data_IF_369741517723
#
_entry.id   IF_369741517723
#
_cell.length_a   1.000
_cell.length_b   1.000
_cell.length_c   1.000
_cell.angle_alpha   90.00
_cell.angle_beta   90.00
_cell.angle_gamma   90.00
#
_symmetry.space_group_name_H-M   'P 1'
#
loop_
_entity.id
_entity.type
_entity.pdbx_description
1 polymer ?
#
# COMPACT_ATOMS: atom_id res chain seq x y z
N UNK A 1 18.00 -37.38 9.46
CA UNK A 1 17.26 -36.12 9.43
C UNK A 1 15.59 -35.87 9.67
N UNK A 2 15.40 -34.79 10.27
CA UNK A 2 13.71 -34.70 10.41
C UNK A 2 12.98 -34.27 9.48
N UNK A 3 12.06 -35.22 9.24
CA UNK A 3 10.75 -34.80 7.74
C UNK A 3 10.78 -33.73 7.70
N UNK A 4 10.36 -33.12 6.35
CA UNK A 4 9.76 -31.46 6.24
C UNK A 4 8.46 -31.58 7.07
N UNK A 5 7.41 -32.77 7.76
CA UNK A 5 6.35 -32.53 8.15
C UNK A 5 6.99 -32.50 9.45
N UNK A 6 7.92 -33.43 10.04
CA UNK A 6 8.42 -32.68 11.43
C UNK A 6 8.98 -31.76 11.49
N UNK A 7 9.23 -31.15 10.68
CA UNK A 7 10.27 -29.89 10.65
C UNK A 7 9.01 -28.50 10.56
N UNK A 8 7.97 -28.66 9.95
CA UNK A 8 6.59 -28.09 9.91
C UNK A 8 5.64 -28.17 11.12
N UNK A 9 5.70 -29.32 12.03
CA UNK A 9 4.59 -29.53 12.92
C UNK A 9 4.57 -28.75 13.98
N UNK A 10 6.09 -27.92 14.72
CA UNK A 10 5.61 -27.04 15.37
C UNK A 10 5.14 -26.04 15.27
N UNK A 11 4.70 -25.13 13.84
CA UNK A 11 4.82 -23.93 13.10
C UNK A 11 2.79 -24.41 13.14
N UNK A 12 2.61 -26.01 12.85
CA UNK A 12 0.87 -26.02 12.58
C UNK A 12 0.77 -26.29 14.11
N UNK A 13 1.40 -26.46 15.27
CA UNK A 13 0.60 -26.65 16.53
C UNK A 13 0.60 -24.95 16.93
N UNK A 14 1.35 -24.45 16.74
CA UNK A 14 1.46 -22.97 16.92
C UNK A 14 0.12 -22.30 16.62
N UNK A 15 0.24 -21.92 15.01
CA UNK A 15 -0.61 -21.55 14.24
C UNK A 15 -1.88 -21.80 14.96
N UNK A 16 -2.36 -23.46 15.21
CA UNK A 16 -3.76 -24.01 16.09
C UNK A 16 -4.46 -23.74 17.06
N UNK A 17 -2.74 -23.47 17.92
CA UNK A 17 -3.11 -22.65 19.39
C UNK A 17 -3.59 -21.49 19.35
N UNK A 18 -3.54 -20.48 18.15
CA UNK A 18 -3.92 -18.75 17.56
C UNK A 18 -5.31 -19.09 16.77
N UNK A 19 -5.42 -20.45 16.95
CA UNK A 19 -7.20 -20.67 16.03
C UNK A 19 -6.92 -20.04 15.15
N UNK A 20 -5.70 -20.05 14.17
CA UNK A 20 -5.83 -20.10 12.55
C UNK A 20 -6.47 -20.86 11.91
N UNK A 21 -7.39 -20.28 10.67
CA UNK A 21 -7.62 -21.49 9.82
C UNK A 21 -7.16 -22.62 9.09
N UNK A 22 -7.53 -23.66 8.88
CA UNK A 22 -6.43 -24.52 8.15
C UNK A 22 -5.75 -24.48 6.81
N UNK A 23 -6.52 -23.22 6.11
CA UNK A 23 -6.57 -22.41 5.03
C UNK A 23 -4.91 -21.68 5.02
N UNK A 24 -4.98 -20.95 6.18
CA UNK A 24 -3.77 -20.22 6.36
C UNK A 24 -2.72 -21.10 6.71
N UNK A 25 -2.60 -22.14 7.40
CA UNK A 25 -1.82 -23.21 7.54
C UNK A 25 -1.17 -23.47 6.58
N UNK A 26 -2.08 -24.02 5.61
CA UNK A 26 -1.18 -24.94 4.18
C UNK A 26 -1.16 -23.33 3.36
N UNK A 27 -1.45 -22.35 3.37
CA UNK A 27 -0.87 -21.74 2.66
C UNK A 27 0.58 -21.29 3.27
N UNK A 28 0.65 -21.03 4.81
CA UNK A 28 2.10 -21.21 5.40
C UNK A 28 2.90 -22.40 5.06
N UNK A 29 2.33 -23.67 5.33
CA UNK A 29 3.13 -24.83 4.63
C UNK A 29 3.78 -24.69 3.26
N UNK A 30 2.84 -24.13 2.66
CA UNK A 30 3.23 -24.34 1.32
C UNK A 30 4.40 -23.16 0.66
N UNK A 31 4.76 -22.15 1.99
CA UNK A 31 5.78 -21.04 1.32
C UNK A 31 7.25 -21.64 2.16
N UNK A 32 6.52 -22.07 2.98
CA UNK A 32 7.79 -22.67 4.15
C UNK A 32 8.32 -24.05 3.50
N UNK A 33 7.46 -24.37 2.97
CA UNK A 33 8.00 -25.64 1.90
C UNK A 33 9.05 -24.51 0.90
N UNK A 34 9.02 -23.77 0.42
CA UNK A 34 9.72 -23.33 -0.75
C UNK A 34 11.17 -23.05 0.20
N UNK A 35 10.80 -22.21 1.12
CA UNK A 35 12.00 -21.46 2.00
C UNK A 35 13.00 -22.80 2.61
N UNK A 36 12.21 -23.95 3.01
CA UNK A 36 12.85 -25.40 3.28
C UNK A 36 13.51 -25.84 2.33
N UNK A 37 13.07 -26.15 1.05
CA UNK A 37 13.65 -26.28 -0.01
C UNK A 37 14.72 -25.29 -0.83
N UNK A 38 15.39 -24.19 -0.05
CA UNK A 38 16.14 -23.17 -0.72
C UNK A 38 15.46 -22.41 -1.18
N UNK A 39 14.14 -21.58 -1.42
CA UNK A 39 13.42 -20.95 -2.49
C UNK A 39 14.34 -19.51 -1.50
N UNK A 40 14.91 -18.98 -2.34
CA UNK A 40 14.95 -17.11 -2.33
C UNK A 40 13.86 -16.29 -2.27
N UNK A 41 12.62 -16.26 -3.02
CA UNK A 41 11.93 -15.55 -3.66
C UNK A 41 12.17 -14.48 -4.70
N UNK A 42 13.62 -14.67 -4.93
CA UNK A 42 14.20 -13.83 -5.83
C UNK A 42 13.50 -14.16 -7.42
N UNK A 43 13.52 -12.73 -8.47
CA UNK A 43 13.33 -12.92 -9.76
C UNK A 43 14.56 -12.25 -9.95
N UNK A 44 15.07 -12.80 -11.05
CA UNK A 44 16.39 -12.61 -12.05
C UNK A 44 15.72 -11.97 -13.33
N UNK A 45 16.90 -10.80 -13.58
CA UNK A 45 16.76 -10.08 -15.00
C UNK A 45 16.22 -10.82 -15.82
N UNK A 46 17.00 -11.60 -15.91
CA UNK A 46 17.25 -12.94 -17.07
C UNK A 46 16.15 -13.20 -17.37
N UNK A 47 15.48 -13.37 -16.21
CA UNK A 47 13.86 -13.91 -16.15
C UNK A 47 12.79 -13.65 -16.84
N UNK A 48 13.07 -12.10 -16.83
CA UNK A 48 12.53 -11.22 -17.15
C UNK A 48 11.66 -9.82 -18.49
N UNK A 49 11.20 -9.86 -18.88
CA UNK A 49 11.48 -8.73 -20.03
C UNK A 49 10.60 -7.64 -19.37
N UNK A 50 10.78 -6.25 -19.67
CA UNK A 50 10.04 -5.59 -19.74
C UNK A 50 9.20 -5.63 -20.70
N UNK A 51 7.63 -4.98 -20.36
CA UNK A 51 6.47 -4.23 -20.33
C UNK A 51 6.74 -2.79 -21.49
N UNK A 52 6.54 -2.86 -22.90
CA UNK A 52 6.86 -2.20 -24.01
C UNK A 52 5.19 -1.32 -23.54
N UNK A 53 4.26 -1.42 -24.01
CA UNK A 53 3.37 -0.60 -23.96
C UNK A 53 2.10 -1.58 -23.24
N UNK A 54 0.93 -0.22 -22.69
CA UNK A 54 -0.05 -0.74 -21.86
C UNK A 54 -1.53 0.39 -22.10
N UNK A 55 -2.72 -0.29 -22.26
CA UNK A 55 -3.90 0.68 -22.75
C UNK A 55 -3.79 1.60 -21.34
N UNK A 56 -4.18 2.81 -21.96
CA UNK A 56 -3.47 4.49 -21.25
C UNK A 56 -5.47 4.95 -20.54
N UNK A 57 -5.09 4.70 -19.55
CA UNK A 57 -6.29 4.87 -19.01
C UNK A 57 -7.21 6.96 -19.21
N UNK A 58 -6.07 7.40 -19.71
CA UNK A 58 -6.14 8.72 -20.12
C UNK A 58 -7.05 8.92 -21.49
N UNK A 59 -6.83 7.85 -22.79
CA UNK A 59 -7.31 7.96 -23.92
C UNK A 59 -8.37 7.14 -23.86
N UNK A 60 -8.88 6.41 -22.86
CA UNK A 60 -10.35 5.87 -22.56
C UNK A 60 -11.77 6.78 -23.16
N UNK A 61 -12.26 5.95 -24.11
CA UNK A 61 -13.48 6.47 -24.30
C UNK A 61 -14.45 6.96 -23.37
N UNK A 62 -15.58 7.73 -23.56
CA UNK A 62 -16.36 8.27 -22.43
C UNK A 62 -17.69 7.41 -22.65
N UNK A 63 -18.03 6.35 -23.45
CA UNK A 63 -18.68 5.64 -23.30
C UNK A 63 -18.52 4.43 -22.37
N UNK A 64 -17.01 3.90 -21.98
CA UNK A 64 -16.79 3.14 -20.97
C UNK A 64 -17.25 4.14 -19.63
N UNK A 65 -16.97 5.05 -19.26
CA UNK A 65 -17.93 5.63 -18.29
C UNK A 65 -19.75 5.22 -17.79
N UNK A 66 -20.28 5.18 -18.84
CA UNK A 66 -21.71 4.70 -18.83
C UNK A 66 -21.76 3.24 -18.65
N UNK A 67 -20.85 2.21 -18.77
CA UNK A 67 -20.74 0.67 -18.77
C UNK A 67 -20.22 0.65 -17.06
N UNK A 68 -19.08 1.69 -16.70
CA UNK A 68 -18.77 1.70 -15.35
C UNK A 68 -20.03 2.24 -14.37
N UNK A 69 -20.75 3.42 -14.72
CA UNK A 69 -22.28 3.35 -14.07
C UNK A 69 -22.92 2.12 -14.03
N UNK A 70 -22.94 1.28 -15.22
CA UNK A 70 -24.25 0.59 -15.09
C UNK A 70 -23.63 -1.11 -14.08
N UNK A 71 -22.10 -1.01 -14.17
CA UNK A 71 -21.52 -1.57 -13.19
C UNK A 71 -21.14 -1.44 -11.53
N UNK A 72 -21.58 -0.02 -11.19
CA UNK A 72 -21.62 0.22 -9.85
C UNK A 72 -22.18 -0.77 -8.79
N UNK A 73 -23.40 -1.00 -8.93
CA UNK A 73 -24.02 -1.75 -8.07
C UNK A 73 -24.07 -2.83 -7.88
N UNK A 74 -22.66 -3.46 -8.60
CA UNK A 74 -22.21 -4.74 -8.50
C UNK A 74 -21.03 -4.34 -7.92
N UNK A 75 -20.08 -2.83 -7.32
CA UNK A 75 -18.65 -2.67 -7.19
C UNK A 75 -18.43 -2.33 -6.03
N UNK A 76 -17.28 -3.10 -5.47
CA UNK A 76 -16.87 -2.69 -3.65
C UNK A 76 -15.80 -2.17 -3.74
N UNK A 77 -15.42 -1.07 -2.51
CA UNK A 77 -14.23 -0.43 -2.60
C UNK A 77 -13.52 -1.38 -1.34
N UNK A 78 -12.60 -1.90 -1.53
CA UNK A 78 -11.83 -2.30 -0.31
C UNK A 78 -10.50 -2.07 -0.09
N UNK A 79 -10.24 -1.25 0.96
CA UNK A 79 -8.70 -0.06 1.46
C UNK A 79 -8.18 -0.95 2.30
N UNK A 80 -7.01 -1.41 1.90
CA UNK A 80 -6.18 -2.08 2.71
C UNK A 80 -5.28 -0.96 4.04
N UNK A 81 -5.85 -1.60 5.34
CA UNK A 81 -5.86 -0.78 6.89
C UNK A 81 -5.43 -1.36 7.46
N UNK A 82 -4.43 -2.93 7.69
CA UNK A 82 -3.41 -3.50 8.48
C UNK A 82 -2.11 -2.81 8.85
N UNK A 83 -1.78 -1.38 8.02
CA UNK A 83 -0.46 -0.96 8.47
C UNK A 83 -0.27 0.10 9.80
N UNK A 84 0.23 0.20 10.81
CA UNK A 84 0.97 1.04 11.59
C UNK A 84 1.54 2.00 10.97
N UNK A 85 1.64 3.42 11.32
CA UNK A 85 2.26 4.37 11.22
C UNK A 85 3.66 4.58 11.95
N UNK A 86 4.12 3.29 12.15
CA UNK A 86 5.35 3.29 13.52
C UNK A 86 6.59 4.18 12.46
N UNK A 87 7.14 4.39 11.27
CA UNK A 87 8.12 5.11 10.69
C UNK A 87 8.32 6.10 10.92
N UNK A 88 6.10 6.76 11.30
CA UNK A 88 6.36 8.34 11.29
C UNK A 88 6.35 8.43 13.19
N UNK A 89 6.11 7.24 13.52
CA UNK A 89 5.98 7.36 15.27
C UNK A 89 4.32 7.05 15.63
N UNK A 90 3.47 6.95 14.78
CA UNK A 90 2.26 6.50 15.12
C UNK A 90 2.35 5.20 15.73
N UNK A 91 1.36 5.45 16.53
CA UNK A 91 1.22 3.81 17.51
C UNK A 91 -0.28 3.20 17.03
N UNK A 92 -0.78 3.92 16.09
CA UNK A 92 -2.71 3.09 15.87
C UNK A 92 -2.54 3.48 14.01
N UNK A 93 -3.62 2.93 13.69
CA UNK A 93 -3.58 3.06 12.06
C UNK A 93 -3.21 4.18 12.07
N UNK A 94 -2.75 4.31 10.71
CA UNK A 94 -2.36 5.77 9.86
C UNK A 94 -3.49 5.93 9.16
N UNK A 95 -4.39 5.26 8.62
CA UNK A 95 -5.17 5.99 8.17
C UNK A 95 -6.15 7.21 9.22
N UNK A 96 -6.13 6.84 10.59
CA UNK A 96 -6.39 7.87 11.13
C UNK A 96 -5.52 8.91 11.54
N UNK A 97 -4.44 9.23 10.91
CA UNK A 97 -3.64 10.54 10.71
C UNK A 97 -4.11 11.49 9.80
N UNK A 98 -4.42 12.77 10.18
CA UNK A 98 -4.79 14.10 9.65
C UNK A 98 -4.38 14.21 8.60
N UNK A 99 -4.84 14.34 7.66
CA UNK A 99 -4.07 15.24 6.04
C UNK A 99 -4.68 16.23 5.39
N UNK A 100 -5.79 16.72 5.65
CA UNK A 100 -6.09 17.53 4.77
C UNK A 100 -7.60 17.77 5.55
N UNK A 101 -7.75 19.42 5.48
CA UNK A 101 -8.82 20.19 6.44
C UNK A 101 -9.65 19.74 7.52
N UNK A 102 -8.71 19.33 8.66
CA UNK A 102 -8.70 18.22 9.50
C UNK A 102 -9.65 16.94 9.65
N UNK A 103 -9.60 16.26 8.20
CA UNK A 103 -10.19 14.90 8.06
C UNK A 103 -9.00 14.49 7.68
N UNK A 104 -8.86 12.84 8.52
CA UNK A 104 -7.93 11.91 8.56
C UNK A 104 -8.12 11.21 6.95
N UNK A 105 -6.93 10.03 6.98
CA UNK A 105 -7.18 9.61 5.56
C UNK A 105 -8.44 8.97 5.44
N UNK A 106 -8.81 8.27 6.64
CA UNK A 106 -10.05 7.04 6.77
C UNK A 106 -11.35 8.29 6.77
N UNK A 107 -11.34 9.24 6.79
CA UNK A 107 -12.44 10.20 6.88
C UNK A 107 -12.78 10.83 5.51
N UNK A 108 -11.57 10.98 4.48
CA UNK A 108 -11.90 10.72 3.16
C UNK A 108 -12.51 9.88 2.31
N UNK A 109 -11.44 8.78 2.58
CA UNK A 109 -11.68 7.45 1.91
C UNK A 109 -14.03 7.40 2.33
N UNK A 110 -14.00 7.11 3.43
CA UNK A 110 -15.66 7.51 3.90
C UNK A 110 -16.62 8.07 3.17
N UNK A 111 -15.70 9.51 3.11
CA UNK A 111 -16.77 10.67 2.41
C UNK A 111 -16.50 10.32 0.55
N UNK A 112 -16.07 9.79 0.44
CA UNK A 112 -15.52 9.29 -1.10
C UNK A 112 -16.68 8.21 -1.64
N UNK A 113 -16.56 7.31 -0.10
CA UNK A 113 -17.64 5.72 -0.53
C UNK A 113 -18.90 6.61 -0.77
N UNK A 114 -19.03 7.56 0.14
CA UNK A 114 -20.76 8.02 0.51
C UNK A 114 -21.01 8.74 -0.66
N UNK A 115 -20.41 9.52 -1.34
CA UNK A 115 -20.03 10.25 -2.62
C UNK A 115 -20.50 9.77 -4.17
N UNK A 116 -19.47 8.29 -4.26
CA UNK A 116 -19.74 7.30 -4.84
C UNK A 116 -21.23 6.25 -4.78
N UNK A 117 -21.67 6.34 -3.47
CA UNK A 117 -22.76 4.97 -3.52
C UNK A 117 -22.17 4.04 -3.34
N UNK A 118 -21.15 3.70 -3.33
CA UNK A 118 -20.21 2.16 -3.47
C UNK A 118 -19.82 1.85 -1.85
N UNK A 119 -20.14 0.34 -1.52
CA UNK A 119 -19.82 0.18 0.20
C UNK A 119 -18.04 -0.18 -0.11
N UNK A 120 -18.18 0.53 1.09
CA UNK A 120 -16.36 0.40 1.81
C UNK A 120 -16.42 -0.66 2.61
N UNK A 121 -14.97 -1.27 2.81
CA UNK A 121 -14.45 -2.29 3.60
C UNK A 121 -13.32 -1.80 3.97
N UNK A 122 -12.74 -2.62 4.72
CA UNK A 122 -11.68 -2.45 5.64
C UNK A 122 -11.25 -3.96 5.30
N UNK A 123 -9.67 -4.31 4.64
CA UNK A 123 -8.50 -5.31 5.18
C UNK A 123 -8.15 -4.54 6.57
N UNK A 124 -8.23 -4.87 7.99
CA UNK A 124 -7.95 -4.28 8.52
C UNK A 124 -6.80 -5.02 9.25
N UNK A 125 -5.82 -5.16 10.33
CA UNK A 125 -5.11 -6.04 11.34
C UNK A 125 -5.44 -6.01 13.03
N UNK A 126 -5.21 -6.76 13.63
CA UNK A 126 -5.52 -6.88 14.86
C UNK A 126 -5.32 -5.34 15.65
N UNK A 127 -4.59 -5.01 14.89
CA UNK A 127 -3.79 -3.75 15.59
C UNK A 127 -4.36 -2.50 15.47
N UNK A 128 -5.22 -2.37 14.19
CA UNK A 128 -5.82 -1.28 13.39
C UNK A 128 -7.84 -1.19 13.50
N UNK A 129 -8.38 -2.48 13.49
CA UNK A 129 -9.72 -2.55 13.42
C UNK A 129 -10.37 -1.56 14.42
N UNK A 130 -10.28 -1.81 16.12
CA UNK A 130 -11.16 -1.23 16.79
C UNK A 130 -11.26 0.28 16.51
N UNK A 131 -10.59 0.69 16.38
CA UNK A 131 -9.54 2.41 16.37
C UNK A 131 -10.29 2.66 14.69
N UNK A 132 -10.29 1.96 13.84
CA UNK A 132 -10.65 2.60 12.46
C UNK A 132 -12.17 2.49 12.50
N UNK A 133 -13.17 0.94 12.76
CA UNK A 133 -14.12 0.93 12.98
C UNK A 133 -14.67 1.71 13.92
N UNK A 134 -14.34 2.46 15.46
CA UNK A 134 -14.75 3.92 15.87
C UNK A 134 -14.89 4.70 15.28
N UNK A 135 -13.65 4.90 14.16
CA UNK A 135 -13.81 6.17 13.29
C UNK A 135 -15.22 5.56 12.46
N UNK A 136 -15.29 5.01 11.77
CA UNK A 136 -16.42 4.82 10.60
C UNK A 136 -17.86 4.77 11.80
N UNK A 137 -18.32 4.36 12.26
CA UNK A 137 -19.28 3.97 13.58
C UNK A 137 -20.23 5.72 13.37
N UNK A 138 -18.84 6.42 12.90
CA UNK A 138 -19.71 8.19 12.80
C UNK A 138 -20.03 8.68 11.45
N UNK A 139 -19.94 7.63 10.31
CA UNK A 139 -20.54 7.45 8.93
C UNK A 139 -21.99 6.75 9.12
N UNK A 140 -23.30 6.87 9.54
CA UNK A 140 -24.42 6.15 9.13
C UNK A 140 -24.52 5.89 7.62
N UNK A 141 -24.04 6.39 7.04
CA UNK A 141 -24.74 6.55 5.57
C UNK A 141 -23.42 4.83 4.95
N UNK A 142 -22.72 4.59 5.32
CA UNK A 142 -22.06 3.80 5.32
C UNK A 142 -22.53 2.10 5.86
N UNK A 143 -23.60 2.44 6.47
CA UNK A 143 -24.20 1.25 6.89
C UNK A 143 -25.06 0.57 6.29
N UNK A 144 -24.86 -0.91 5.53
CA UNK A 144 -25.11 -1.42 4.65
C UNK A 144 -25.23 -3.62 5.27
N UNK A 145 -25.72 -4.28 4.47
CA UNK A 145 -25.18 -5.50 4.89
C UNK A 145 -24.31 -6.26 4.80
N UNK A 146 -23.11 -5.59 4.29
CA UNK A 146 -21.94 -5.94 4.24
C UNK A 146 -21.15 -5.76 5.48
N UNK A 147 -20.47 -6.59 5.69
CA UNK A 147 -19.14 -5.92 7.04
C UNK A 147 -18.73 -5.05 6.66
N UNK A 148 -18.19 -4.05 7.38
CA UNK A 148 -17.56 -3.29 7.50
C UNK A 148 -16.11 -2.82 7.33
N UNK A 149 -15.25 -4.40 7.51
CA UNK A 149 -14.15 -4.76 7.34
C UNK A 149 -13.89 -6.67 7.58
N UNK A 150 -13.18 -6.95 7.28
CA UNK A 150 -12.48 -8.24 7.47
C UNK A 150 -10.92 -8.12 8.26
N UNK A 151 -10.69 -9.37 9.05
CA UNK A 151 -9.06 -8.91 9.60
C UNK A 151 -8.14 -9.86 9.07
N UNK A 152 -7.07 -9.49 8.29
CA UNK A 152 -5.88 -10.25 7.86
C UNK A 152 -5.19 -11.07 8.96
N UNK A 153 -4.65 -11.98 8.72
CA UNK A 153 -3.71 -12.90 9.52
C UNK A 153 -2.48 -12.55 9.99
N UNK A 154 -1.86 -13.19 10.89
CA UNK A 154 -0.26 -13.28 11.18
C UNK A 154 -0.14 -14.84 11.22
N UNK A 155 1.40 -14.67 10.92
CA UNK A 155 2.05 -15.82 10.51
C UNK A 155 3.64 -15.97 11.67
N UNK A 156 3.71 -16.86 11.82
CA UNK A 156 4.88 -17.20 13.05
C UNK A 156 6.30 -16.85 12.02
N UNK A 157 6.91 -15.80 12.58
CA UNK A 157 8.39 -15.43 12.36
C UNK A 157 9.22 -16.94 12.13
N UNK A 158 10.38 -17.16 11.52
CA UNK A 158 11.46 -17.99 11.34
C UNK A 158 12.71 -18.02 11.80
N UNK A 159 13.30 -18.39 12.84
CA UNK A 159 14.39 -18.54 13.20
C UNK A 159 15.40 -18.90 11.87
N UNK A 160 15.99 -17.37 11.73
CA UNK A 160 17.55 -17.92 10.18
C UNK A 160 18.33 -19.08 10.79
N UNK A 161 18.83 -19.54 11.51
CA UNK A 161 19.74 -20.36 12.38
C UNK A 161 19.27 -21.99 11.89
N UNK A 162 17.98 -22.31 11.86
CA UNK A 162 17.52 -23.83 12.05
C UNK A 162 16.20 -23.89 11.29
N UNK A 163 15.50 -22.87 10.86
CA UNK A 163 14.27 -22.79 9.97
C UNK A 163 12.86 -23.17 10.91
N UNK A 164 13.58 -23.34 12.73
CA UNK A 164 12.60 -23.40 13.47
C UNK A 164 11.26 -22.18 13.73
N UNK A 165 10.09 -22.28 14.52
CA UNK A 165 9.52 -21.02 15.32
C UNK A 165 10.38 -20.27 16.13
N UNK A 166 10.40 -18.98 15.65
CA UNK A 166 10.82 -18.25 16.34
C UNK A 166 10.27 -18.08 18.20
N UNK A 167 10.98 -17.77 19.26
CA UNK A 167 10.21 -17.59 20.40
C UNK A 167 11.10 -16.71 21.14
N UNK A 168 9.59 -15.74 21.81
CA UNK A 168 10.53 -14.27 22.37
C UNK A 168 9.59 -14.08 23.75
N UNK A 169 10.39 -15.28 24.59
CA UNK A 169 9.16 -14.89 26.09
C UNK A 169 9.26 -13.83 26.75
N UNK A 170 9.83 -12.60 26.38
CA UNK A 170 10.05 -10.99 26.91
C UNK A 170 8.46 -10.58 26.22
N UNK A 171 8.11 -10.79 25.13
CA UNK A 171 6.80 -10.45 24.36
C UNK A 171 6.54 -11.38 23.04
N UNK A 172 5.82 -12.30 23.48
CA UNK A 172 5.66 -13.53 22.31
C UNK A 172 4.49 -12.59 21.19
N UNK A 173 4.07 -11.29 21.21
CA UNK A 173 3.19 -10.82 20.12
C UNK A 173 4.32 -10.84 19.06
N UNK A 174 5.95 -10.17 19.71
CA UNK A 174 7.06 -10.38 18.46
C UNK A 174 7.71 -11.33 17.87
N UNK A 175 6.70 -12.95 18.08
CA UNK A 175 6.77 -14.10 17.30
C UNK A 175 6.28 -14.17 16.18
N UNK A 176 5.53 -13.37 15.91
CA UNK A 176 4.28 -13.05 14.70
C UNK A 176 4.77 -11.63 14.08
N UNK A 177 4.19 -11.90 12.50
CA UNK A 177 4.13 -10.93 11.57
C UNK A 177 2.67 -11.02 10.64
N UNK A 178 2.44 -10.12 9.75
CA UNK A 178 1.53 -9.90 9.03
C UNK A 178 1.85 -10.94 7.70
N UNK A 179 1.38 -11.71 6.96
CA UNK A 179 2.26 -12.61 5.90
C UNK A 179 2.00 -11.39 5.07
N UNK A 180 2.16 -10.16 4.63
CA UNK A 180 2.15 -9.03 3.33
C UNK A 180 0.83 -8.59 3.21
N UNK A 181 0.39 -8.41 2.45
CA UNK A 181 -1.28 -7.45 1.61
C UNK A 181 -1.54 -8.31 0.73
N UNK A 182 -0.37 -9.94 0.43
CA UNK A 182 -1.08 -10.41 -0.45
C UNK A 182 -2.36 -11.51 0.50
N UNK A 183 -2.07 -11.80 1.37
CA UNK A 183 -3.07 -12.23 2.54
C UNK A 183 -4.69 -11.59 2.34
N UNK A 184 -4.85 -10.52 1.40
CA UNK A 184 -6.01 -10.23 0.97
C UNK A 184 -6.73 -11.64 0.36
N UNK A 185 -6.65 -12.34 -0.47
CA UNK A 185 -7.19 -13.12 -0.90
C UNK A 185 -7.67 -14.27 -0.10
N UNK A 186 -6.48 -14.49 1.33
CA UNK A 186 -7.00 -15.80 1.83
C UNK A 186 -7.65 -15.29 2.97
N UNK A 187 -7.75 -14.00 3.46
CA UNK A 187 -8.93 -13.29 4.25
C UNK A 187 -10.09 -12.88 4.10
N UNK A 188 -10.16 -12.56 2.81
CA UNK A 188 -11.82 -12.36 1.74
C UNK A 188 -12.44 -13.87 2.05
N UNK A 189 -11.49 -15.15 2.19
CA UNK A 189 -12.46 -16.69 2.13
C UNK A 189 -12.47 -16.76 3.56
N UNK A 190 -11.01 -16.74 4.19
CA UNK A 190 -11.77 -17.32 5.71
C UNK A 190 -12.62 -16.37 6.54
N UNK A 191 -12.76 -15.43 6.09
CA UNK A 191 -13.69 -14.44 7.00
C UNK A 191 -15.29 -14.80 6.52
N UNK A 192 -15.06 -15.36 5.52
CA UNK A 192 -16.71 -15.11 4.63
C UNK A 192 -16.70 -13.68 4.08
N UNK A 193 -16.12 -13.43 3.79
CA UNK A 193 -16.15 -12.04 2.97
C UNK A 193 -16.45 -11.88 1.38
N UNK A 194 -16.01 -13.02 0.89
CA UNK A 194 -15.99 -13.23 -0.67
C UNK A 194 -17.46 -14.09 -0.82
N UNK A 195 -17.53 -15.16 -0.13
CA UNK A 195 -19.07 -15.53 0.05
C UNK A 195 -20.37 -14.07 0.12
N UNK A 196 -20.05 -13.72 1.13
CA UNK A 196 -21.02 -12.98 1.75
C UNK A 196 -20.77 -11.73 0.56
N UNK A 197 -19.61 -10.92 0.02
CA UNK A 197 -20.23 -10.45 -1.56
C UNK A 197 -20.90 -10.66 -2.57
N UNK A 198 -20.40 -12.24 -2.81
CA UNK A 198 -21.07 -12.79 -4.14
C UNK A 198 -22.48 -12.95 -4.03
N UNK A 199 -23.22 -13.60 -2.83
CA UNK A 199 -23.93 -13.29 -1.90
C UNK A 199 -25.10 -12.51 -2.86
N UNK A 200 -24.28 -11.39 -2.12
CA UNK A 200 -25.32 -9.93 -2.39
C UNK A 200 -25.00 -9.08 -3.66
N UNK A 201 -24.72 -9.83 -4.67
CA UNK A 201 -24.35 -9.62 -6.26
C UNK A 201 -23.82 -8.76 -6.44
N UNK A 202 -22.14 -8.56 -5.47
CA UNK A 202 -21.21 -7.93 -5.87
C UNK A 202 -20.00 -8.87 -7.08
N UNK A 203 -19.38 -8.40 -7.59
CA UNK A 203 -18.97 -8.92 -8.93
C UNK A 203 -17.42 -8.42 -8.97
N UNK A 204 -16.88 -6.48 -8.56
CA UNK A 204 -16.39 -6.35 -9.01
C UNK A 204 -15.57 -5.45 -7.92
N UNK A 205 -14.34 -5.61 -7.38
CA UNK A 205 -13.78 -4.94 -6.47
C UNK A 205 -12.73 -4.29 -6.79
N UNK A 206 -12.87 -2.89 -6.18
CA UNK A 206 -11.43 -1.89 -6.27
C UNK A 206 -10.82 -1.90 -5.24
N UNK A 207 -9.38 -2.59 -5.04
CA UNK A 207 -8.51 -2.41 -4.38
C UNK A 207 -7.74 -1.42 -4.11
N UNK A 208 -7.49 -0.43 -2.91
CA UNK A 208 -6.03 0.10 -2.94
C UNK A 208 -6.00 0.46 -1.41
N UNK A 209 -4.70 0.86 -1.18
CA UNK A 209 -3.85 1.11 -0.09
C UNK A 209 -4.45 2.29 0.85
N UNK A 210 -5.19 2.58 1.72
CA UNK A 210 -5.56 3.52 2.93
C UNK A 210 -4.72 4.92 2.71
N UNK A 211 -3.46 4.53 2.68
CA UNK A 211 -2.56 5.86 1.99
C UNK A 211 -2.32 6.32 1.07
N UNK A 212 -2.73 6.04 0.01
CA UNK A 212 -2.72 6.03 -1.21
C UNK A 212 -4.46 6.97 -1.94
N UNK A 213 -4.01 8.48 -1.34
CA UNK A 213 -4.98 9.47 -1.81
C UNK A 213 -5.29 9.78 -3.03
N UNK A 214 -4.70 9.51 -3.91
CA UNK A 214 -4.95 9.61 -5.38
C UNK A 214 -5.62 8.22 -6.13
N UNK A 215 -6.11 7.35 -5.00
CA UNK A 215 -6.79 5.88 -5.18
C UNK A 215 -8.33 6.27 -5.01
N UNK A 216 -9.12 6.76 -6.21
CA UNK A 216 -10.73 7.15 -6.30
C UNK A 216 -11.34 5.76 -7.26
N UNK A 217 -12.53 5.87 -6.69
CA UNK A 217 -13.26 4.49 -7.99
C UNK A 217 -13.21 5.97 -9.29
N UNK A 218 -12.42 5.04 -10.48
CA UNK A 218 -13.53 5.63 -11.79
C UNK A 218 -13.97 4.81 -12.64
N UNK A 219 -15.07 5.39 -12.88
CA UNK A 219 -16.14 4.69 -13.89
C UNK A 219 -15.31 4.37 -15.25
N UNK A 220 -14.80 5.60 -15.96
CA UNK A 220 -14.23 4.38 -17.22
C UNK A 220 -13.42 3.33 -17.32
N UNK A 221 -12.71 3.34 -16.20
CA UNK A 221 -11.50 2.40 -15.93
C UNK A 221 -12.65 1.30 -15.04
N UNK A 222 -13.49 1.37 -14.57
CA UNK A 222 -14.89 0.21 -14.35
C UNK A 222 -15.25 -0.35 -15.52
N UNK A 223 -15.40 0.59 -16.14
CA UNK A 223 -16.41 -0.05 -17.19
C UNK A 223 -15.43 -0.40 -18.21
N UNK A 224 -14.08 -0.48 -18.75
CA UNK A 224 -12.86 -0.87 -19.02
C UNK A 224 -12.67 -2.30 -18.59
N UNK A 225 -12.73 -2.47 -17.06
CA UNK A 225 -12.55 -3.54 -16.48
C UNK A 225 -13.74 -4.63 -16.80
N UNK A 226 -14.74 -4.51 -16.75
CA UNK A 226 -16.50 -5.22 -16.34
C UNK A 226 -16.54 -5.40 -18.14
N UNK A 227 -16.51 -5.02 -19.03
CA UNK A 227 -16.54 -4.80 -20.22
C UNK A 227 -15.96 -5.78 -20.99
N UNK A 228 -14.33 -5.82 -20.48
CA UNK A 228 -13.78 -6.91 -21.18
C UNK A 228 -13.72 -8.15 -20.09
N UNK A 229 -14.40 -8.06 -19.54
CA UNK A 229 -14.91 -9.35 -18.04
C UNK A 229 -12.91 -9.83 -17.72
N UNK A 230 -12.28 -8.98 -17.44
CA UNK A 230 -11.05 -9.08 -16.73
C UNK A 230 -10.84 -9.92 -15.66
N UNK A 231 -10.18 -10.91 -15.44
CA UNK A 231 -10.02 -11.64 -13.51
C UNK A 231 -9.23 -10.52 -12.97
N UNK A 232 -8.26 -9.91 -13.26
CA UNK A 232 -7.62 -9.27 -12.46
C UNK A 232 -7.18 -7.65 -13.22
N UNK A 233 -7.18 -6.89 -12.78
CA UNK A 233 -6.34 -5.81 -13.20
C UNK A 233 -5.64 -4.58 -12.26
N UNK A 234 -4.39 -4.59 -12.66
CA UNK A 234 -3.80 -3.55 -12.35
C UNK A 234 -3.23 -2.14 -12.55
N UNK A 235 -3.61 -1.25 -11.80
CA UNK A 235 -3.05 0.63 -12.43
C UNK A 235 -2.05 0.13 -12.48
N UNK A 236 -1.01 1.01 -13.13
CA UNK A 236 0.33 1.14 -13.11
C UNK A 236 0.61 3.14 -13.49
N UNK A 237 1.46 3.37 -12.62
CA UNK A 237 1.89 5.09 -12.75
C UNK A 237 3.27 4.71 -13.46
N UNK A 238 3.70 5.92 -14.59
CA UNK A 238 5.03 6.40 -14.88
C UNK A 238 6.00 6.57 -13.97
N UNK A 239 6.86 5.38 -14.08
CA UNK A 239 8.26 5.18 -12.82
C UNK A 239 9.02 6.98 -13.33
N UNK A 240 9.18 7.09 -11.82
CA UNK A 240 9.99 8.35 -11.55
C UNK A 240 11.40 8.13 -10.49
N UNK A 241 12.37 9.14 -10.38
CA UNK A 241 13.32 8.81 -10.04
C UNK A 241 13.20 8.70 -8.20
N UNK A 242 11.85 9.12 -7.99
CA UNK A 242 11.53 8.76 -6.14
C UNK A 242 10.82 7.42 -6.47
N UNK A 243 10.21 6.67 -7.03
CA UNK A 243 9.87 5.24 -7.26
C UNK A 243 10.98 4.12 -7.00
N UNK A 244 12.16 4.58 -5.78
CA UNK A 244 12.84 3.19 -6.02
C UNK A 244 12.59 2.07 -4.80
N UNK A 245 11.79 2.15 -4.00
CA UNK A 245 11.12 1.86 -3.05
C UNK A 245 9.70 1.12 -3.62
N UNK A 246 9.43 -0.46 -3.35
CA UNK A 246 7.94 -0.72 -4.27
C UNK A 246 8.03 -1.83 -5.53
N UNK A 247 7.33 -2.27 -6.34
CA UNK A 247 7.56 -3.01 -7.10
C UNK A 247 7.07 -2.61 -8.78
N UNK A 248 7.88 -2.77 -9.54
CA UNK A 248 7.41 -2.87 -11.26
C UNK A 248 6.79 -3.83 -12.19
N UNK A 249 5.76 -3.32 -12.83
CA UNK A 249 6.00 -4.27 -13.94
C UNK A 249 6.77 -4.88 -14.52
N UNK A 250 6.39 -6.45 -14.89
CA UNK A 250 7.44 -7.14 -16.17
C UNK A 250 6.34 -7.92 -16.38
N UNK A 251 7.09 -8.61 -17.82
CA UNK A 251 6.51 -10.12 -18.01
C UNK A 251 7.65 -11.14 -18.10
N UNK A 252 6.99 -12.69 -18.35
CA UNK A 252 7.82 -13.53 -19.16
C UNK A 252 7.93 -13.43 -20.30
N UNK A 253 9.15 -14.30 -20.85
CA UNK A 253 9.34 -14.44 -21.85
C UNK A 253 8.19 -15.00 -22.96
N UNK A 254 7.15 -15.84 -22.38
CA UNK A 254 5.93 -15.76 -22.61
C UNK A 254 4.63 -14.86 -22.70
N UNK A 255 4.98 -13.63 -22.21
CA UNK A 255 4.30 -12.74 -21.98
C UNK A 255 3.13 -12.54 -21.17
N UNK A 256 2.97 -12.95 -20.06
CA UNK A 256 2.53 -13.07 -18.87
C UNK A 256 3.27 -11.81 -17.82
N UNK A 257 1.89 -11.45 -17.62
CA UNK A 257 2.62 -10.24 -15.96
C UNK A 257 3.04 -10.32 -15.14
N UNK A 258 4.06 -10.04 -14.73
CA UNK A 258 4.38 -10.44 -13.10
C UNK A 258 4.75 -8.76 -12.77
N UNK A 259 4.48 -8.69 -11.27
CA UNK A 259 5.29 -8.05 -10.38
C UNK A 259 6.60 -8.48 -9.66
N UNK A 260 7.74 -7.78 -10.28
CA UNK A 260 8.38 -7.58 -9.23
C UNK A 260 9.35 -6.84 -8.01
N UNK A 261 8.76 -7.08 -6.90
CA UNK A 261 9.01 -6.24 -5.97
C UNK A 261 11.03 -5.73 -5.26
N UNK A 262 10.79 -4.82 -5.03
CA UNK A 262 12.54 -4.25 -4.79
C UNK A 262 12.77 -5.80 -4.19
N UNK A 263 12.25 -6.30 -2.57
CA UNK A 263 12.24 -7.15 -2.03
C UNK A 263 13.08 -9.16 -3.17
N UNK A 264 12.45 -8.59 -4.12
CA UNK A 264 12.51 -9.69 -5.12
C UNK A 264 13.26 -9.74 -6.30
N UNK A 265 13.94 -8.50 -5.56
CA UNK A 265 15.45 -8.16 -6.64
C UNK A 265 16.88 -8.55 -6.05
N UNK A 266 17.70 -9.49 -7.03
CA UNK A 266 19.01 -9.73 -6.54
C UNK A 266 19.74 -8.52 -6.21
N UNK A 267 20.57 -8.62 -5.57
CA UNK A 267 22.09 -7.52 -5.70
C UNK A 267 22.67 -7.54 -7.39
N UNK A 268 22.75 -8.28 -7.77
CA UNK A 268 23.29 -7.95 -9.00
C UNK A 268 22.77 -7.40 -10.20
N UNK A 269 21.47 -7.32 -9.86
CA UNK A 269 20.26 -6.70 -10.64
C UNK A 269 19.99 -5.93 -10.20
N UNK A 270 20.31 -4.94 -9.30
CA UNK A 270 19.94 -3.61 -8.25
C UNK A 270 20.48 -2.55 -9.50
N UNK A 271 20.95 -2.34 -10.90
CA UNK A 271 21.22 -1.13 -12.14
C UNK A 271 19.68 -1.32 -12.65
N UNK A 272 19.62 -2.93 -13.25
CA UNK A 272 18.48 -2.99 -13.93
C UNK A 272 17.02 -2.49 -13.61
N UNK A 273 16.95 -2.78 -12.17
CA UNK A 273 16.10 -2.56 -11.09
C UNK A 273 16.07 -0.98 -11.30
N UNK A 274 16.68 -0.34 -10.94
CA UNK A 274 16.29 1.31 -11.09
C UNK A 274 16.33 2.13 -12.35
N UNK A 275 16.72 1.46 -13.04
CA UNK A 275 16.54 1.91 -14.62
C UNK A 275 15.00 2.00 -14.75
N UNK A 276 14.26 3.34 -14.89
CA UNK A 276 13.02 3.63 -14.98
C UNK A 276 12.72 4.04 -16.11
N UNK A 277 13.75 3.59 -17.85
CA UNK A 277 13.43 3.70 -18.88
C UNK A 277 13.09 2.42 -19.08
N UNK A 278 13.84 1.40 -19.12
CA UNK A 278 13.81 -0.19 -19.01
C UNK A 278 12.22 -0.54 -18.13
N UNK A 279 12.14 -0.51 -17.30
CA UNK A 279 10.88 -0.74 -16.22
C UNK A 279 10.20 0.69 -15.78
N UNK A 280 9.95 0.72 -16.99
CA UNK A 280 9.20 2.07 -16.61
C UNK A 280 8.00 2.26 -15.95
N UNK A 281 7.14 1.32 -15.91
CA UNK A 281 5.62 0.92 -15.13
C UNK A 281 5.80 0.47 -13.47
N UNK A 282 5.50 1.61 -12.80
CA UNK A 282 5.58 1.03 -11.42
C UNK A 282 4.07 0.70 -10.57
N UNK A 283 4.03 -0.29 -9.83
CA UNK A 283 2.66 -0.42 -9.19
C UNK A 283 2.27 0.30 -8.45
N UNK A 284 1.14 1.34 -8.45
CA UNK A 284 0.49 1.92 -7.54
C UNK A 284 -0.35 1.29 -6.46
N UNK A 285 -0.17 0.08 -6.50
CA UNK A 285 -1.33 -0.85 -5.42
C UNK A 285 -2.75 -0.59 -5.75
N UNK A 286 -3.33 -0.16 -6.95
CA UNK A 286 -4.67 0.21 -6.98
C UNK A 286 -4.98 -0.76 -7.78
N UNK A 287 -6.15 -2.30 -7.95
CA UNK A 287 -6.41 -3.43 -8.17
C UNK A 287 -7.85 -3.46 -8.50
N UNK A 288 -8.03 -4.15 -9.93
CA UNK A 288 -8.95 -4.12 -9.75
C UNK A 288 -9.42 -5.93 -9.83
N UNK A 289 -10.57 -6.72 -9.24
CA UNK A 289 -10.92 -7.77 -8.85
C UNK A 289 -12.13 -8.31 -9.37
N UNK A 290 -12.12 -9.32 -10.19
CA UNK A 290 -13.49 -10.10 -10.81
C UNK A 290 -13.33 -10.86 -9.13
N UNK A 291 -14.41 -10.72 -8.54
CA UNK A 291 -14.94 -11.91 -7.33
C UNK A 291 -15.05 -13.11 -7.66
N UNK A 292 -15.74 -13.56 -9.08
CA UNK A 292 -16.15 -14.68 -9.34
C UNK A 292 -15.25 -15.26 -9.91
N UNK A 293 -14.54 -14.29 -10.37
CA UNK A 293 -13.06 -15.14 -10.53
C UNK A 293 -12.30 -15.37 -10.27
N UNK A 294 -11.97 -15.08 -8.82
CA UNK A 294 -11.20 -14.98 -7.62
C UNK A 294 -11.64 -16.14 -6.81
N UNK A 295 -12.72 -16.44 -7.09
CA UNK A 295 -13.35 -17.59 -6.27
C UNK A 295 -13.16 -18.51 -6.73
N UNK A 296 -13.32 -18.95 -8.52
CA UNK A 296 -12.88 -20.04 -8.89
C UNK A 296 -11.38 -20.29 -9.12
N UNK A 297 -10.64 -19.57 -9.39
CA UNK A 297 -9.30 -19.83 -8.84
C UNK A 297 -8.91 -20.11 -7.86
N UNK A 298 -9.65 -19.66 -6.82
CA UNK A 298 -9.19 -20.07 -5.39
C UNK A 298 -9.57 -21.64 -5.39
N UNK A 299 -10.67 -22.09 -6.16
CA UNK A 299 -11.44 -23.29 -6.12
C UNK A 299 -10.44 -24.31 -6.58
N UNK A 300 -10.05 -23.91 -7.70
CA UNK A 300 -9.14 -24.88 -8.47
C UNK A 300 -8.01 -25.03 -7.64
N UNK A 301 -7.33 -23.88 -7.15
CA UNK A 301 -5.75 -24.11 -6.35
C UNK A 301 -6.44 -24.79 -4.62
N UNK A 302 -7.43 -25.43 -4.15
CA UNK A 302 -7.39 -25.18 -2.99
C UNK A 302 -7.58 -24.09 -1.69
N UNK A 303 -8.08 -23.21 -2.15
CA UNK A 303 -7.51 -22.31 -1.76
C UNK A 303 -5.92 -21.29 -1.62
N UNK A 304 -4.98 -22.12 -1.92
CA UNK A 304 -3.44 -21.79 -2.34
C UNK A 304 -3.93 -20.93 -3.37
N UNK A 305 -3.42 -19.45 -3.48
CA UNK A 305 -3.32 -19.02 -4.77
C UNK A 305 -2.38 -19.25 -5.44
N UNK A 306 -1.05 -19.06 -4.72
CA UNK A 306 -0.03 -19.56 -5.16
C UNK A 306 0.81 -18.21 -5.41
N UNK A 307 1.25 -17.28 -4.39
CA UNK A 307 1.75 -15.81 -5.22
C UNK A 307 3.23 -16.14 -4.80
N UNK A 308 4.34 -15.55 -5.75
CA UNK A 308 5.66 -15.42 -5.33
C UNK A 308 5.93 -14.80 -3.70
N UNK A 309 6.42 -15.67 -3.43
CA UNK A 309 7.12 -15.67 -1.94
C UNK A 309 7.78 -14.73 -1.82
N UNK A 310 8.05 -13.49 -0.96
CA UNK A 310 8.88 -12.80 -0.19
C UNK A 310 9.47 -13.20 1.12
N UNK A 311 10.68 -13.46 1.07
CA UNK A 311 11.40 -13.81 2.59
C UNK A 311 12.18 -12.20 2.64
N UNK A 312 11.51 -12.24 3.73
CA UNK A 312 12.52 -10.42 4.30
C UNK A 312 13.12 -10.87 5.50
N UNK A 313 14.16 -10.63 5.86
CA UNK A 313 15.35 -10.95 6.58
C UNK A 313 14.92 -10.04 7.88
N UNK A 314 14.31 -10.05 8.86
CA UNK A 314 14.61 -8.86 9.90
C UNK A 314 15.25 -9.54 11.44
N UNK A 315 15.15 -8.71 12.67
CA UNK A 315 15.48 -9.36 13.76
C UNK A 315 13.73 -9.25 14.45
N UNK A 316 13.62 -11.11 15.29
CA UNK A 316 12.55 -11.03 16.34
C UNK A 316 12.09 -9.64 16.66
N UNK A 317 12.48 -8.83 17.56
CA UNK A 317 12.86 -7.46 17.95
C UNK A 317 12.57 -6.62 17.08
N UNK A 318 12.26 -5.93 16.22
CA UNK A 318 12.59 -4.70 15.34
C UNK A 318 12.91 -3.55 16.08
N UNK A 319 12.85 -3.07 17.33
CA UNK A 319 13.85 -2.01 18.05
C UNK A 319 14.90 -2.40 18.55
N UNK A 320 15.59 -3.77 18.36
CA UNK A 320 16.74 -4.20 18.69
C UNK A 320 17.48 -5.05 17.77
N UNK A 321 18.24 -4.22 16.85
CA UNK A 321 19.10 -4.83 15.97
C UNK A 321 20.18 -5.86 16.17
N UNK A 322 20.26 -5.89 17.16
CA UNK A 322 21.01 -7.24 17.81
C UNK A 322 20.05 -8.65 18.56
N UNK A 323 18.69 -8.37 18.24
CA UNK A 323 17.68 -9.75 18.62
C UNK A 323 18.54 -10.69 17.82
N UNK A 324 17.74 -11.88 17.87
CA UNK A 324 17.45 -13.31 17.24
C UNK A 324 17.10 -12.53 15.59
N UNK A 325 18.04 -12.78 14.81
CA UNK A 325 17.41 -13.53 13.27
C UNK A 325 16.48 -13.90 12.04
N UNK A 326 15.30 -13.38 12.17
CA UNK A 326 14.40 -13.86 11.53
C UNK A 326 14.18 -13.81 10.33
N UNK A 327 13.51 -15.39 9.44
CA UNK A 327 12.76 -14.82 7.95
C UNK A 327 10.98 -14.33 8.87
N UNK A 328 10.64 -13.55 7.63
CA UNK A 328 9.28 -13.17 7.27
C UNK A 328 8.43 -13.60 6.29
N UNK A 329 8.01 -14.18 6.32
CA UNK A 329 7.72 -14.47 4.88
C UNK A 329 6.04 -14.13 4.11
N UNK A 330 6.11 -13.02 3.65
CA UNK A 330 5.37 -12.42 2.47
C UNK A 330 4.89 -12.89 1.61
N UNK A 331 3.64 -11.91 1.18
CA UNK A 331 2.89 -11.82 -0.56
C UNK A 331 3.06 -10.41 -0.40
N UNK A 332 2.92 -10.13 -1.78
CA UNK A 332 2.60 -8.75 -2.31
C UNK A 332 1.09 -9.05 -3.09
N UNK A 333 0.07 -8.27 -3.07
CA UNK A 333 -1.47 -8.56 -3.65
C UNK A 333 -1.02 -8.04 -4.70
N UNK A 334 -0.11 -7.31 -5.57
CA UNK A 334 -0.02 -7.43 -6.73
C UNK A 334 0.54 -8.40 -7.84
N UNK A 335 1.21 -8.70 -7.12
CA UNK A 335 1.96 -10.67 -7.42
C UNK A 335 0.81 -11.39 -8.01
N UNK A 336 -0.53 -11.37 -7.40
CA UNK A 336 -1.67 -12.18 -8.09
C UNK A 336 -2.01 -12.02 -9.72
N UNK A 337 -1.90 -10.76 -10.56
CA UNK A 337 -0.97 -10.61 -11.67
C UNK A 337 -0.56 -11.45 -12.65
N UNK A 338 0.48 -12.14 -11.83
CA UNK A 338 1.22 -14.12 -12.55
C UNK A 338 -0.35 -15.07 -12.52
N UNK A 339 -1.03 -15.10 -11.69
CA UNK A 339 -1.92 -15.84 -11.36
C UNK A 339 -3.56 -15.97 -12.26
N UNK A 340 -3.53 -15.12 -12.56
CA UNK A 340 -4.55 -14.77 -13.71
C UNK A 340 -4.53 -14.92 -14.92
N UNK A 341 -5.19 -15.50 -15.24
CA UNK A 341 -5.00 -16.27 -17.00
C UNK A 341 -5.45 -15.08 -17.75
N UNK A 342 -5.04 -14.36 -18.42
CA UNK A 342 -5.91 -13.20 -19.03
C UNK A 342 -5.89 -11.93 -17.92
N UNK A 343 -5.17 -11.57 -17.14
CA UNK A 343 -4.93 -10.21 -15.87
C UNK A 343 -4.43 -9.37 -17.14
N UNK A 344 -4.91 -7.92 -16.82
CA UNK A 344 -4.67 -6.71 -17.39
C UNK A 344 -3.89 -6.41 -16.84
N UNK A 345 -3.01 -4.87 -17.58
CA UNK A 345 -2.17 -3.82 -16.83
C UNK A 345 -3.06 -2.78 -17.55
N UNK A 346 -2.84 -1.36 -16.60
CA UNK A 346 -3.34 -0.11 -17.44
C UNK A 346 -2.55 0.83 -16.78
N UNK A 347 -2.11 1.96 -18.13
CA UNK A 347 -1.11 2.92 -17.37
C UNK A 347 -2.12 4.14 -16.93
N UNK A 348 -1.88 4.87 -15.77
CA UNK A 348 -2.95 5.61 -14.94
C UNK A 348 -2.13 6.99 -14.79
N UNK A 349 -2.52 8.42 -14.93
CA UNK A 349 -2.25 9.44 -14.34
C UNK A 349 -1.47 9.28 -13.12
N UNK A 350 -0.67 10.10 -12.69
CA UNK A 350 0.43 10.17 -11.62
C UNK A 350 -0.80 10.46 -10.33
N UNK A 351 -1.51 11.26 -10.30
CA UNK A 351 -2.65 11.72 -9.41
C UNK A 351 -3.45 10.34 -8.91
N UNK A 352 -3.44 9.13 -9.39
CA UNK A 352 -4.21 7.85 -8.90
C UNK A 352 -3.31 7.50 -8.00
N UNK A 353 -2.04 8.14 -7.84
CA UNK A 353 -0.90 7.47 -6.98
C UNK A 353 -0.40 8.61 -6.04
N UNK A 354 -0.95 8.74 -4.97
CA UNK A 354 -0.03 9.86 -4.17
C UNK A 354 -0.28 9.43 -2.64
N UNK A 355 0.67 8.33 -2.65
CA UNK A 355 0.99 7.81 -1.15
C UNK A 355 1.86 8.89 -0.47
N UNK A 356 0.93 8.75 0.88
CA UNK A 356 1.98 9.70 1.95
C UNK A 356 3.30 8.85 2.56
N UNK A 357 4.08 8.71 2.88
CA UNK A 357 5.07 8.16 3.32
C UNK A 357 5.71 8.24 4.24
N UNK A 358 5.73 9.83 4.53
CA UNK A 358 6.77 10.48 5.43
C UNK A 358 6.15 11.64 5.85
N UNK A 359 6.86 12.25 6.56
CA UNK A 359 6.56 13.42 6.55
C UNK A 359 6.40 14.74 6.01
N UNK A 360 7.82 14.52 5.26
CA UNK A 360 7.73 15.23 3.75
C UNK A 360 6.33 15.45 3.13
N UNK A 361 5.81 14.16 2.79
CA UNK A 361 4.80 14.17 1.96
C UNK A 361 3.24 14.58 2.57
N UNK A 362 3.21 14.61 3.97
CA UNK A 362 2.67 14.56 4.94
C UNK A 362 2.20 16.25 4.62
N UNK A 363 3.21 16.62 5.16
CA UNK A 363 3.70 18.44 4.47
C UNK A 363 3.18 19.03 3.21
N UNK A 364 3.79 18.28 2.31
CA UNK A 364 3.08 18.69 0.78
C UNK A 364 1.80 18.36 0.73
N UNK A 365 1.05 17.44 1.25
CA UNK A 365 -0.25 17.26 1.33
C UNK A 365 -1.59 18.14 2.17
N UNK A 366 -0.60 18.87 3.82
CA UNK A 366 -1.41 19.22 4.35
C UNK A 366 -1.29 20.95 3.29
N UNK A 367 -0.54 21.15 2.98
CA UNK A 367 -0.52 22.65 2.58
C UNK A 367 -0.98 22.62 1.30
N UNK A 368 -1.37 24.33 0.63
CA UNK A 368 -2.27 24.54 -0.03
C UNK A 368 -1.97 24.02 -1.41
N UNK A 369 -0.64 23.62 -2.08
CA UNK A 369 -0.23 22.44 -3.16
C UNK A 369 -1.31 21.61 -3.68
N UNK A 370 -1.79 21.54 -2.31
CA UNK A 370 -3.27 20.34 -2.75
C UNK A 370 -4.23 20.97 -2.40
N UNK A 371 -5.50 20.33 -2.68
CA UNK A 371 -7.02 20.83 -2.59
C UNK A 371 -7.80 19.58 -1.83
N UNK A 372 -8.67 19.70 -1.57
CA UNK A 372 -9.95 18.64 -0.79
C UNK A 372 -11.13 19.30 -2.42
N UNK A 373 -11.66 18.66 -3.00
CA UNK A 373 -12.61 19.10 -3.52
C UNK A 373 -13.89 18.38 -2.85
N UNK A 374 -15.12 18.97 -3.66
CA UNK A 374 -16.04 18.37 -3.23
C UNK A 374 -16.60 17.00 -3.18
N UNK A 375 -16.33 16.06 -4.25
CA UNK A 375 -16.34 14.90 -3.73
C UNK A 375 -15.10 14.04 -3.10
N UNK A 376 -14.27 14.76 -2.44
CA UNK A 376 -13.65 14.55 -1.28
C UNK A 376 -11.82 13.85 -2.05
N UNK A 377 -12.00 14.39 -3.25
CA UNK A 377 -10.50 14.12 -3.90
C UNK A 377 -9.45 14.87 -3.64
N UNK A 378 -8.13 14.38 -3.36
CA UNK A 378 -7.25 14.95 -2.93
C UNK A 378 -6.46 15.39 -4.13
N UNK A 379 -6.34 16.71 -4.62
CA UNK A 379 -6.06 17.02 -5.91
C UNK A 379 -4.64 17.62 -5.84
N UNK A 380 -3.94 17.78 -6.62
CA UNK A 380 -2.98 19.13 -6.76
C UNK A 380 -3.93 20.52 -7.32
N UNK A 381 -3.03 21.43 -6.69
CA UNK A 381 -3.50 23.09 -7.01
C UNK A 381 -3.57 23.18 -8.55
N UNK A 382 -5.10 23.62 -9.22
CA UNK A 382 -4.69 23.76 -10.66
C UNK A 382 -3.93 24.85 -11.33
N UNK A 383 -3.47 25.42 -10.24
CA UNK A 383 -1.76 26.79 -10.66
C UNK A 383 -0.83 26.52 -10.88
N UNK A 384 -0.55 24.68 -10.10
CA UNK A 384 0.60 24.41 -10.37
C UNK A 384 0.80 23.72 -11.75
N UNK A 385 -0.37 23.63 -12.85
CA UNK A 385 -0.34 22.88 -14.32
C UNK A 385 0.43 21.49 -13.93
N UNK A 386 0.08 21.03 -12.91
CA UNK A 386 0.37 19.15 -13.11
C UNK A 386 1.94 18.67 -12.39
N UNK A 387 2.10 20.31 -11.73
CA UNK A 387 3.62 19.99 -11.35
C UNK A 387 3.76 19.76 -9.29
N UNK A 388 3.94 18.50 -8.85
CA UNK A 388 4.13 18.25 -7.47
C UNK A 388 5.33 19.07 -6.57
N UNK A 389 4.61 19.13 -5.45
CA UNK A 389 5.58 19.74 -4.66
C UNK A 389 6.92 19.24 -4.34
N UNK A 390 8.39 19.30 -4.29
CA UNK A 390 9.48 18.36 -3.42
C UNK A 390 9.35 19.05 -2.39
N UNK A 391 9.14 18.37 -1.08
CA UNK A 391 9.27 18.55 0.17
C UNK A 391 10.65 17.67 0.66
N UNK A 392 11.32 18.26 1.12
CA UNK A 392 12.94 17.11 1.88
C UNK A 392 13.14 17.65 3.45
N UNK A 393 12.95 17.13 4.20
CA UNK A 393 12.96 17.28 5.35
C UNK A 393 14.20 16.92 6.51
N UNK A 394 14.65 17.02 7.14
CA UNK A 394 15.69 16.41 8.02
C UNK A 394 14.85 15.41 8.49
N UNK A 395 15.55 14.07 8.59
CA UNK A 395 14.94 12.90 9.35
C UNK A 395 15.19 13.13 10.27
N UNK A 396 16.48 13.29 10.99
CA UNK A 396 16.71 13.65 12.33
C UNK A 396 15.87 14.80 13.35
N UNK A 397 15.41 15.32 12.73
CA UNK A 397 14.13 16.37 13.29
C UNK A 397 13.12 16.60 12.85
N UNK A 398 12.47 16.36 11.61
CA UNK A 398 11.50 15.94 11.34
C UNK A 398 10.38 14.31 11.07
N UNK A 399 11.68 13.19 11.71
CA UNK A 399 10.57 12.05 11.08
C UNK A 399 9.57 12.03 11.82
N UNK A 400 9.32 11.66 13.12
CA UNK A 400 7.69 11.75 13.76
C UNK A 400 7.31 12.74 13.90
N UNK A 401 6.04 12.48 13.61
CA UNK A 401 4.80 13.95 13.58
C UNK A 401 5.05 14.58 14.40
N UNK A 402 4.77 14.14 15.99
CA UNK A 402 5.21 15.41 16.95
C UNK A 402 6.21 16.00 17.16
N UNK A 403 7.25 15.57 16.16
CA UNK A 403 8.72 16.23 16.44
C UNK A 403 8.36 17.39 15.44
N UNK A 404 7.70 16.75 13.83
CA UNK A 404 7.15 18.02 12.58
C UNK A 404 6.38 19.17 13.00
N UNK A 405 5.63 18.55 13.98
CA UNK A 405 4.13 19.42 14.18
C UNK A 405 4.63 20.35 14.99
N UNK A 406 5.53 20.25 16.15
CA UNK A 406 6.30 21.13 17.20
C UNK A 406 6.90 21.96 16.52
N UNK A 407 6.94 21.91 15.48
CA UNK A 407 8.60 22.84 14.74
C UNK A 407 7.46 23.60 13.28
N UNK A 408 6.33 23.26 12.90
CA UNK A 408 5.32 23.56 12.44
C UNK A 408 3.86 24.11 13.21
N UNK A 409 4.27 24.73 14.62
CA UNK A 409 3.33 25.07 15.36
C UNK A 409 2.07 25.87 14.27
N UNK A 410 2.05 26.46 13.82
CA UNK A 410 0.90 27.59 12.73
C UNK A 410 -0.10 26.57 11.73
N UNK A 411 0.74 25.33 11.23
CA UNK A 411 0.52 24.42 10.65
C UNK A 411 1.12 24.12 9.32
N UNK A 412 0.92 23.66 8.25
CA UNK A 412 2.28 23.60 6.96
C UNK A 412 1.94 24.76 6.58
N UNK A 413 3.20 25.32 5.92
CA UNK A 413 3.19 26.47 4.49
C UNK A 413 2.58 26.60 3.71
N UNK A 414 2.57 27.59 2.98
CA UNK A 414 2.23 27.65 1.76
C UNK A 414 2.76 27.74 0.61
N UNK A 415 2.45 26.53 0.19
CA UNK A 415 3.16 25.85 -1.00
C UNK A 415 2.78 25.91 -2.55
N UNK A 416 1.61 26.43 -2.63
CA UNK A 416 1.13 26.73 -4.08
C UNK A 416 2.07 26.99 -4.98
N UNK A 417 2.65 28.26 -4.96
CA UNK A 417 3.98 28.75 -5.61
C UNK A 417 5.79 28.15 -5.40
N UNK A 418 5.81 26.85 -4.59
CA UNK A 418 6.85 26.52 -4.21
C UNK A 418 7.22 25.35 -5.37
N UNK A 419 8.25 25.13 -5.79
CA UNK A 419 8.97 24.17 -6.69
C UNK A 419 9.31 22.44 -5.62
N UNK A 420 10.07 23.58 -4.73
CA UNK A 420 10.90 22.96 -3.80
C UNK A 420 11.28 23.55 -2.34
N UNK A 421 11.01 22.76 -1.43
CA UNK A 421 11.44 22.86 -0.09
C UNK A 421 12.45 21.67 0.73
N UNK A 422 13.80 22.18 0.86
CA UNK A 422 14.36 21.77 1.74
C UNK A 422 14.86 22.54 3.31
N UNK A 423 14.45 21.60 4.16
CA UNK A 423 14.96 21.70 5.19
C UNK A 423 15.95 21.05 6.32
N UNK A 424 17.25 21.98 6.74
CA UNK A 424 18.42 21.17 7.34
C UNK A 424 18.29 21.61 8.49
N UNK A 425 18.58 20.35 9.57
CA UNK A 425 19.07 20.68 10.84
C UNK A 425 17.45 21.27 11.87
N UNK A 426 17.59 21.61 12.47
CA UNK A 426 16.41 21.68 13.67
C UNK A 426 16.01 23.72 13.29
N UNK A 427 14.93 23.29 12.60
CA UNK A 427 14.40 24.89 12.72
C UNK A 427 12.78 24.15 12.92
N UNK A 428 12.38 25.74 13.58
CA UNK A 428 11.26 26.17 13.95
C UNK A 428 10.57 27.21 13.53
N UNK A 429 9.41 26.86 12.67
CA UNK A 429 8.60 28.10 12.06
C UNK A 429 7.83 28.61 12.74
N UNK A 430 7.94 30.04 13.77
CA UNK A 430 7.18 30.58 14.62
C UNK A 430 5.84 30.82 14.37
N UNK A 431 4.98 31.29 12.14
CA UNK A 431 4.15 31.62 12.12
C UNK A 431 3.87 31.02 10.98
N UNK A 432 2.54 31.66 10.41
CA UNK A 432 2.40 30.95 8.65
C UNK A 432 3.68 31.95 7.87
N UNK A 433 4.04 30.53 7.27
CA UNK A 433 5.11 30.70 6.30
C UNK A 433 4.72 30.34 5.14
N UNK A 434 4.97 31.18 3.76
CA UNK A 434 4.96 30.61 2.38
C UNK A 434 6.17 31.20 1.73
N UNK A 435 6.13 30.07 0.76
CA UNK A 435 7.82 29.63 0.02
C UNK A 435 7.03 29.76 -1.55
N UNK A 436 7.97 30.62 -2.01
CA UNK A 436 7.94 30.55 -3.75
C UNK A 436 9.48 30.01 -4.53
N UNK A 437 9.31 29.22 -5.24
CA UNK A 437 10.42 29.24 -6.01
C UNK A 437 10.79 27.76 -5.14
N UNK A 438 12.63 27.83 -5.49
CA UNK A 438 13.12 26.26 -4.57
C UNK A 438 14.00 26.98 -3.25
N UNK A 439 13.48 26.63 -2.37
CA UNK A 439 13.62 27.36 -0.69
C UNK A 439 14.63 26.13 -0.13
N UNK A 440 15.49 26.48 0.10
CA UNK A 440 16.91 25.85 1.22
C UNK A 440 17.04 26.89 2.30
N UNK A 441 16.26 25.89 3.40
CA UNK A 441 16.70 26.36 5.02
C UNK A 441 17.86 25.68 5.61
N UNK A 442 18.80 26.04 5.68
CA UNK A 442 20.27 25.41 6.53
C UNK A 442 20.18 25.70 8.13
N UNK A 443 19.87 25.03 8.94
CA UNK A 443 20.67 25.16 10.27
C UNK A 443 21.85 24.38 11.00
N UNK A 444 22.98 25.52 10.30
CA UNK A 444 23.93 23.86 11.38
C UNK A 444 24.53 24.22 12.56
N UNK A 445 23.78 25.03 13.12
CA UNK A 445 23.72 25.51 14.74
C UNK A 445 23.73 24.49 15.83
N UNK A 446 24.05 24.28 16.37
CA UNK A 446 23.80 23.13 18.07
C UNK A 446 22.17 23.45 18.63
N UNK A 447 21.80 24.92 18.35
CA UNK A 447 20.50 25.49 18.50
C UNK A 447 19.60 25.18 17.57
N UNK A 448 18.50 25.44 18.28
CA UNK A 448 17.38 25.15 17.15
C UNK A 448 17.22 26.89 16.57
N UNK A 449 16.84 27.05 15.46
CA UNK A 449 16.95 27.70 14.82
C UNK A 449 14.95 28.31 14.92
N UNK A 450 14.78 29.52 15.86
CA UNK A 450 13.23 30.07 15.37
C UNK A 450 12.93 31.02 14.02
N UNK A 451 12.40 30.57 12.82
CA UNK A 451 12.23 31.04 11.63
C UNK A 451 11.21 32.05 11.68
N UNK A 452 11.43 33.19 11.49
CA UNK A 452 10.49 34.63 11.26
C UNK A 452 9.96 34.69 10.25
N UNK A 453 9.95 34.43 9.11
CA UNK A 453 9.63 35.13 7.96
C UNK A 453 8.61 34.50 6.84
N UNK A 454 8.10 35.06 5.90
CA UNK A 454 8.31 34.30 4.86
C UNK A 454 9.11 34.73 3.79
N UNK A 455 9.62 33.49 3.28
CA UNK A 455 10.72 33.46 2.15
C UNK A 455 10.23 33.39 0.84
N UNK A 456 10.78 34.44 0.08
CA UNK A 456 10.39 34.69 -1.03
C UNK A 456 11.79 33.89 -1.85
N UNK A 457 12.00 33.17 -2.55
CA UNK A 457 13.23 32.93 -3.43
C UNK A 457 13.71 33.52 -4.43
N UNK A 458 14.45 33.44 -4.39
CA UNK A 458 15.54 34.34 -5.72
C UNK A 458 15.52 33.05 -6.81
N UNK A 459 15.05 32.80 -8.12
CA UNK A 459 15.92 31.80 -8.81
C UNK A 459 17.17 31.94 -9.27
N UNK A 460 16.94 30.95 -10.04
CA UNK A 460 16.50 30.32 -11.21
C UNK A 460 15.58 29.22 -10.97
#
# INVERSE_FOLDING_TARGET
MPSFDDRFQPFAQKMRAESLPEIVIDTFRHYYRQLHDGGTGLIREHEIRPVQDLPDAETFANNLGDHGVDALDQTIVIKLNGGLGTSMGLERAKSLLKVKDGHTFLDIIARQAIHSRVPLVLMNSFNTQADSLTLLNKYKELDSLIPRDFVQHKVPKIRQADLAPANHDADPSQEWNPPGHGDIYTALVTSGMLSKLLAAGYRYAFVSNADNLGAVLDTRILGYFSQRQLPFMMEVADRTEADKKGGHLAQTPDGQLILRESAQCDDEDTDYFQDIDRHRYFNTNNLWLNLVALQQVLQERNGILGLPMIRNRKTINPRNPDSEPVFQLETAMGSAIATFKGAGAIRVPRHRFSPVKTTSDLLAVRSDAYLLTEDYRVILHPDRAGEGVVVDLDSRYYKLIDEMEARFPAGAPSLVDCWRLTVRGDVRFEGPCRFTGSVEIINDQEKQLNYYGEAIATSP
#
